data_IF_857345234642
#
_entry.id   IF_857345234642
#
_cell.length_a   1.000
_cell.length_b   1.000
_cell.length_c   1.000
_cell.angle_alpha   90.00
_cell.angle_beta   90.00
_cell.angle_gamma   90.00
#
_symmetry.space_group_name_H-M   'P 1'
#
loop_
_entity.id
_entity.type
_entity.pdbx_description
1 polymer ?
#
# COMPACT_ATOMS: atom_id res chain seq x y z
N UNK A 1 -8.88 13.68 -0.86
CA UNK A 1 -9.65 11.65 -1.25
C UNK A 1 -8.85 12.10 -2.44
N UNK A 2 -7.82 11.30 -3.40
CA UNK A 2 -7.97 10.94 -4.49
C UNK A 2 -7.50 9.33 -5.02
N UNK A 3 -8.22 9.25 -6.48
CA UNK A 3 -7.74 8.22 -7.06
C UNK A 3 -7.63 8.45 -8.26
N UNK A 4 -6.81 7.15 -9.18
CA UNK A 4 -6.56 7.41 -10.38
C UNK A 4 -6.68 5.95 -11.57
N UNK A 5 -7.36 6.19 -12.66
CA UNK A 5 -6.75 4.92 -13.50
C UNK A 5 -5.99 5.76 -14.39
N UNK A 6 -4.73 4.63 -14.45
CA UNK A 6 -3.60 4.74 -15.64
C UNK A 6 -3.82 3.53 -16.49
N UNK A 7 -3.75 4.06 -17.88
CA UNK A 7 -3.66 2.75 -18.80
C UNK A 7 -2.92 3.44 -19.88
N UNK A 8 -2.98 3.00 -21.01
CA UNK A 8 -2.02 3.48 -22.51
C UNK A 8 -2.98 3.91 -22.84
N UNK A 9 -2.37 5.11 -23.94
CA UNK A 9 -3.74 5.89 -24.44
C UNK A 9 -4.26 4.69 -25.68
N UNK A 10 -4.05 4.07 -26.36
CA UNK A 10 -5.14 3.08 -27.02
C UNK A 10 -6.11 2.99 -25.99
N UNK A 11 -5.82 2.76 -24.98
CA UNK A 11 -7.39 2.34 -23.99
C UNK A 11 -7.70 3.19 -23.10
N UNK A 12 -7.28 4.31 -22.68
CA UNK A 12 -7.94 5.54 -22.14
C UNK A 12 -8.30 6.28 -23.21
N UNK A 13 -8.25 6.47 -24.53
CA UNK A 13 -8.78 7.25 -25.83
C UNK A 13 -10.12 7.03 -26.27
N UNK A 14 -10.44 5.59 -25.73
CA UNK A 14 -11.90 5.74 -25.84
C UNK A 14 -13.09 6.32 -24.92
N UNK A 15 -12.54 6.60 -24.02
CA UNK A 15 -13.42 8.05 -23.21
C UNK A 15 -13.60 9.28 -24.01
N UNK A 16 -14.36 9.37 -24.08
CA UNK A 16 -15.30 10.96 -24.78
C UNK A 16 -15.81 11.87 -23.41
N UNK A 17 -15.63 13.10 -23.38
CA UNK A 17 -16.43 14.16 -22.55
C UNK A 17 -18.06 13.58 -22.69
N UNK A 18 -17.99 13.29 -21.07
CA UNK A 18 -19.19 12.92 -20.29
C UNK A 18 -19.37 11.44 -19.74
N UNK A 19 -18.43 10.90 -20.82
CA UNK A 19 -18.17 8.87 -20.85
C UNK A 19 -18.01 8.73 -19.41
N UNK A 20 -16.99 9.37 -18.49
CA UNK A 20 -16.73 8.88 -17.14
C UNK A 20 -16.41 9.88 -15.96
N UNK A 21 -16.77 10.92 -14.94
CA UNK A 21 -17.00 12.21 -14.20
C UNK A 21 -17.22 11.53 -12.93
N UNK A 22 -16.60 12.59 -11.94
CA UNK A 22 -17.01 12.30 -10.64
C UNK A 22 -17.13 14.22 -10.09
N UNK A 23 -18.01 14.60 -9.58
CA UNK A 23 -18.00 16.39 -8.64
C UNK A 23 -17.42 16.57 -8.07
N UNK A 24 -16.31 15.57 -7.96
CA UNK A 24 -14.84 15.82 -6.86
C UNK A 24 -14.07 15.41 -7.09
N UNK A 25 -13.99 14.30 -8.36
CA UNK A 25 -12.90 13.56 -9.05
C UNK A 25 -11.69 14.80 -9.42
N UNK A 26 -10.71 14.78 -9.18
CA UNK A 26 -9.37 15.23 -10.03
C UNK A 26 -9.47 16.86 -8.79
N UNK A 27 -10.20 17.36 -7.95
CA UNK A 27 -10.00 18.26 -7.52
C UNK A 27 -8.92 19.07 -7.47
N UNK A 28 -8.56 20.19 -7.90
CA UNK A 28 -6.99 20.96 -7.11
C UNK A 28 -6.51 20.72 -6.28
N UNK A 29 -7.17 20.79 -4.62
CA UNK A 29 -6.68 20.89 -3.88
C UNK A 29 -6.06 19.36 -3.72
N UNK A 30 -7.21 18.39 -3.73
CA UNK A 30 -6.49 17.14 -3.77
C UNK A 30 -4.85 16.69 -4.72
N UNK A 31 -5.17 16.85 -6.21
CA UNK A 31 -4.35 17.04 -6.70
C UNK A 31 -3.08 17.62 -5.82
N UNK A 32 -2.62 18.69 -5.62
CA UNK A 32 -2.16 19.75 -5.12
C UNK A 32 -1.27 18.38 -3.89
N UNK A 33 -1.76 18.22 -3.50
CA UNK A 33 -1.69 16.92 -1.61
C UNK A 33 -0.92 16.55 -2.27
N UNK A 34 -1.28 15.27 -3.34
CA UNK A 34 -1.38 13.97 -4.07
C UNK A 34 0.33 14.43 -4.56
N UNK A 35 0.63 15.71 -4.95
CA UNK A 35 1.62 16.19 -5.76
C UNK A 35 2.89 16.08 -4.68
N UNK A 36 2.41 16.31 -3.97
CA UNK A 36 3.50 16.66 -2.42
C UNK A 36 3.93 14.98 -2.46
N UNK A 37 2.67 14.64 -1.62
CA UNK A 37 3.00 13.12 -1.01
C UNK A 37 3.97 12.01 -2.19
N UNK A 38 3.79 12.15 -3.49
CA UNK A 38 4.79 11.58 -4.57
C UNK A 38 5.82 12.07 -4.28
N UNK A 39 6.47 13.43 -4.01
CA UNK A 39 7.45 13.27 -4.12
C UNK A 39 8.13 13.26 -2.74
N UNK A 40 7.59 13.20 -1.48
CA UNK A 40 8.23 12.68 -0.51
C UNK A 40 8.28 11.33 -0.46
N UNK A 41 7.37 10.56 -1.53
CA UNK A 41 8.04 8.87 -1.39
C UNK A 41 9.21 8.39 -2.21
N UNK A 42 9.64 9.91 -3.40
CA UNK A 42 10.48 9.85 -3.82
C UNK A 42 11.95 10.13 -3.31
N UNK A 43 11.66 11.37 -3.03
CA UNK A 43 12.91 12.18 -2.46
C UNK A 43 13.38 11.19 -0.87
N UNK A 44 12.42 11.22 0.08
CA UNK A 44 13.27 10.17 0.84
C UNK A 44 13.24 8.80 0.99
N UNK A 45 13.39 8.13 -0.41
CA UNK A 45 13.71 6.79 -0.84
C UNK A 45 12.50 5.53 -0.04
N UNK A 46 11.26 6.44 0.10
CA UNK A 46 10.36 5.10 0.59
C UNK A 46 10.32 3.90 0.49
N UNK A 47 10.25 3.87 -1.02
CA UNK A 47 10.11 2.14 -1.42
C UNK A 47 11.29 1.21 -1.16
N UNK A 48 12.23 2.22 -1.10
CA UNK A 48 13.98 1.17 -0.89
C UNK A 48 13.95 0.90 0.54
N UNK A 49 13.44 2.02 1.28
CA UNK A 49 13.58 2.09 2.97
C UNK A 49 12.24 0.89 3.64
N UNK A 50 11.19 0.79 3.20
CA UNK A 50 10.63 -0.22 3.28
C UNK A 50 10.64 -1.80 3.16
N UNK A 51 11.23 -1.74 1.95
CA UNK A 51 12.52 -3.29 1.46
C UNK A 51 13.00 -3.66 2.67
N UNK A 52 14.23 -2.70 3.23
CA UNK A 52 15.38 -2.62 3.92
C UNK A 52 14.59 -2.68 5.51
N UNK A 53 13.80 -2.11 6.05
CA UNK A 53 13.26 -2.58 7.01
C UNK A 53 12.04 -3.49 7.18
N UNK A 54 11.44 -3.73 6.23
CA UNK A 54 10.53 -5.06 5.62
C UNK A 54 11.54 -6.19 6.38
N UNK A 55 12.56 -6.40 5.70
CA UNK A 55 13.60 -7.52 5.50
C UNK A 55 14.06 -7.81 6.93
N UNK A 56 14.44 -7.06 7.60
CA UNK A 56 14.96 -6.93 9.29
C UNK A 56 13.23 -7.49 10.05
N UNK A 57 12.33 -6.53 9.23
CA UNK A 57 11.12 -6.98 10.55
C UNK A 57 10.70 -8.48 10.15
N UNK A 58 10.87 -8.73 8.99
CA UNK A 58 10.29 -10.76 8.79
C UNK A 58 11.54 -11.45 9.29
N UNK A 59 12.65 -10.86 9.94
CA UNK A 59 13.84 -11.85 9.96
C UNK A 59 13.17 -12.09 11.45
N UNK A 60 13.07 -10.84 12.02
CA UNK A 60 12.82 -10.93 13.60
C UNK A 60 11.58 -11.53 14.05
N UNK A 61 10.49 -11.58 12.91
CA UNK A 61 9.07 -12.36 13.16
C UNK A 61 9.84 -13.77 12.83
N UNK A 62 10.21 -14.02 12.13
CA UNK A 62 10.48 -15.55 11.66
C UNK A 62 11.12 -16.38 13.04
N UNK A 63 11.86 -15.76 13.93
CA UNK A 63 13.11 -16.03 15.17
C UNK A 63 11.50 -16.22 16.15
N UNK A 64 10.29 -15.76 16.23
CA UNK A 64 9.40 -15.83 17.33
C UNK A 64 9.00 -17.55 17.13
N UNK A 65 9.22 -18.06 17.88
CA UNK A 65 8.81 -19.97 18.12
C UNK A 65 7.81 -19.90 18.75
N UNK A 66 6.68 -19.77 18.29
CA UNK A 66 5.34 -20.13 19.01
C UNK A 66 4.50 -20.74 18.12
N UNK A 67 3.83 -22.09 18.64
CA UNK A 67 3.24 -23.17 17.30
C UNK A 67 1.62 -22.26 17.21
N UNK A 68 1.05 -21.06 17.67
CA UNK A 68 -0.04 -20.82 17.37
C UNK A 68 0.45 -19.99 16.06
N UNK A 69 1.59 -19.30 15.69
CA UNK A 69 1.82 -18.94 14.11
C UNK A 69 2.08 -19.79 13.14
N UNK A 70 1.28 -19.82 12.53
CA UNK A 70 1.09 -20.88 11.22
C UNK A 70 2.15 -20.58 10.44
N UNK A 71 2.50 -18.79 9.65
CA UNK A 71 3.48 -18.28 8.67
C UNK A 71 3.56 -17.07 8.79
N UNK A 72 4.79 -16.83 8.61
CA UNK A 72 4.89 -15.11 8.25
C UNK A 72 5.39 -15.06 7.30
N UNK A 73 4.61 -13.80 6.08
CA UNK A 73 4.72 -13.73 4.60
C UNK A 73 4.78 -12.29 4.68
N UNK A 74 4.88 -11.55 3.58
CA UNK A 74 5.32 -10.11 3.23
C UNK A 74 5.80 -9.95 1.87
N UNK A 75 6.28 -8.64 1.55
CA UNK A 75 7.26 -7.88 0.46
C UNK A 75 7.33 -6.53 1.27
N UNK A 76 8.39 -6.09 1.35
CA UNK A 76 8.86 -4.50 2.17
C UNK A 76 8.45 -5.01 3.15
N UNK A 77 7.43 -4.02 3.96
CA UNK A 77 6.56 -3.46 5.21
C UNK A 77 5.41 -3.86 4.95
N UNK A 78 4.86 -4.37 3.92
CA UNK A 78 3.33 -5.17 4.05
C UNK A 78 3.53 -6.59 4.16
N UNK A 79 3.81 -6.91 5.49
CA UNK A 79 3.87 -7.82 6.31
C UNK A 79 2.48 -8.47 6.89
N UNK A 80 2.56 -10.12 6.80
CA UNK A 80 1.16 -10.16 7.36
C UNK A 80 1.77 -11.76 8.40
N UNK A 81 1.05 -12.07 9.25
CA UNK A 81 0.83 -13.07 10.31
C UNK A 81 0.26 -14.03 10.56
N UNK A 82 -0.17 -15.15 9.41
CA UNK A 82 -1.01 -16.26 9.92
C UNK A 82 -1.42 -16.96 11.34
N UNK A 83 -2.10 -17.06 11.79
CA UNK A 83 -1.89 -17.87 13.21
C UNK A 83 -3.06 -19.38 12.60
N UNK A 84 -2.69 -20.15 13.86
CA UNK A 84 -3.70 -21.13 13.65
C UNK A 84 -4.86 -21.14 13.88
N UNK A 85 -5.10 -20.32 14.35
CA UNK A 85 -6.43 -19.38 15.17
C UNK A 85 -7.00 -17.93 15.31
N UNK A 86 -8.02 -18.29 15.17
CA UNK A 86 -8.48 -16.22 15.12
C UNK A 86 -7.65 -15.49 15.75
N UNK A 87 -6.82 -14.77 14.60
CA UNK A 87 -6.38 -13.60 14.84
C UNK A 87 -6.69 -12.11 15.77
N UNK A 88 -7.90 -12.18 15.93
CA UNK A 88 -8.42 -10.87 15.99
C UNK A 88 -8.26 -10.81 18.05
N UNK A 89 -8.26 -11.61 18.72
CA UNK A 89 -7.85 -11.22 20.21
C UNK A 89 -6.53 -11.09 20.42
N UNK A 90 -5.54 -10.92 19.50
CA UNK A 90 -4.01 -10.47 19.70
C UNK A 90 -4.28 -9.14 19.41
N UNK A 91 -4.78 -8.69 18.30
CA UNK A 91 -5.13 -7.20 17.56
C UNK A 91 -5.72 -6.28 18.90
N UNK A 92 -6.73 -6.47 19.93
CA UNK A 92 -7.89 -5.95 20.77
C UNK A 92 -6.90 -6.19 22.11
N UNK A 93 -5.89 -6.29 22.19
CA UNK A 93 -5.29 -6.83 23.78
C UNK A 93 -3.69 -5.74 23.27
#
# INVERSE_FOLDING_TARGET
>A
PISCVVANKDILGVFNPGSHGSTFGGNPMACAVSMAALDVLIDENLAQRSLELGEYFMEKLKQINNPVIKEVRGRGLFIGVELNEEARKYCEQ
#
